data_IF_893286508218
#
_entry.id   IF_893286508218
#
_cell.length_a   1.000
_cell.length_b   1.000
_cell.length_c   1.000
_cell.angle_alpha   90.00
_cell.angle_beta   90.00
_cell.angle_gamma   90.00
#
_symmetry.space_group_name_H-M   'P 1'
#
loop_
_entity.id
_entity.type
_entity.pdbx_description
1 polymer ?
#
# COMPACT_ATOMS: atom_id res chain seq x y z
N UNK A 1 -5.61 -8.88 -4.41
CA UNK A 1 -5.18 -9.03 -2.61
C UNK A 1 -6.47 -9.73 -2.37
N UNK A 2 -6.48 -10.64 -1.25
CA UNK A 2 -7.67 -11.99 -0.92
C UNK A 2 -8.75 -12.20 -2.43
N UNK A 3 -7.88 -12.99 -3.09
CA UNK A 3 -8.95 -13.65 -4.37
C UNK A 3 -9.99 -14.85 -4.35
N UNK A 4 -9.75 -14.91 -2.32
CA UNK A 4 -10.90 -16.03 -1.58
C UNK A 4 -12.09 -15.50 -1.83
N UNK A 5 -12.07 -14.24 -1.33
CA UNK A 5 -13.37 -13.29 -0.88
C UNK A 5 -13.70 -12.18 -2.00
N UNK A 6 -13.39 -11.74 -2.85
CA UNK A 6 -12.91 -10.57 -3.80
C UNK A 6 -13.06 -11.41 -5.38
N UNK A 7 -13.94 -11.08 -5.97
CA UNK A 7 -13.36 -11.86 -7.68
C UNK A 7 -14.15 -10.14 -8.35
N UNK A 8 -13.98 -10.72 -10.08
CA UNK A 8 -15.04 -9.68 -10.89
C UNK A 8 -15.91 -10.29 -11.08
N UNK A 9 -17.17 -9.82 -11.48
CA UNK A 9 -18.55 -10.15 -11.79
C UNK A 9 -18.87 -8.91 -12.34
N UNK A 10 -19.43 -9.29 -13.93
CA UNK A 10 -19.78 -7.96 -15.12
C UNK A 10 -19.02 -6.67 -14.21
N UNK A 11 -17.70 -6.87 -14.67
CA UNK A 11 -17.04 -5.91 -14.60
C UNK A 11 -16.44 -5.18 -12.97
N UNK A 12 -17.15 -5.53 -12.83
CA UNK A 12 -17.16 -4.49 -11.33
C UNK A 12 -16.26 -5.41 -10.23
N UNK A 13 -15.44 -5.12 -9.42
CA UNK A 13 -15.57 -5.74 -7.87
C UNK A 13 -16.37 -6.48 -6.67
N UNK A 14 -16.80 -7.32 -6.65
CA UNK A 14 -17.47 -8.34 -5.62
C UNK A 14 -16.92 -8.84 -4.81
N UNK A 15 -18.06 -9.02 -3.63
CA UNK A 15 -17.87 -9.81 -2.92
C UNK A 15 -18.37 -11.40 -3.19
N UNK A 16 -17.81 -12.73 -3.39
CA UNK A 16 -18.43 -13.83 -4.46
C UNK A 16 -18.74 -14.72 -2.89
N UNK A 17 -17.37 -14.77 -1.63
CA UNK A 17 -17.53 -15.40 -0.37
C UNK A 17 -17.48 -14.34 1.20
N UNK A 18 -18.44 -14.47 1.61
CA UNK A 18 -18.36 -13.56 3.37
C UNK A 18 -17.18 -14.63 4.21
N UNK A 19 -16.23 -14.41 4.10
CA UNK A 19 -15.41 -15.33 5.35
C UNK A 19 -15.80 -14.92 6.47
N UNK A 20 -15.56 -16.03 7.27
CA UNK A 20 -15.71 -17.09 8.56
C UNK A 20 -15.04 -16.00 9.55
N UNK A 21 -15.60 -15.66 10.78
CA UNK A 21 -14.99 -14.90 11.96
C UNK A 21 -13.39 -15.86 12.21
N UNK A 22 -12.73 -15.43 12.62
CA UNK A 22 -11.10 -16.14 12.80
C UNK A 22 -10.90 -17.05 11.79
N UNK A 23 -11.42 -16.89 10.63
CA UNK A 23 -10.59 -17.31 9.64
C UNK A 23 -9.18 -16.28 8.53
N UNK A 24 -8.19 -17.50 7.83
CA UNK A 24 -7.02 -16.77 7.24
C UNK A 24 -7.63 -15.81 5.89
N UNK A 25 -8.85 -16.45 5.53
CA UNK A 25 -9.54 -15.67 4.70
C UNK A 25 -10.23 -14.16 5.01
N UNK A 26 -10.61 -14.45 6.51
CA UNK A 26 -11.26 -12.61 6.94
C UNK A 26 -9.96 -12.10 6.98
N UNK A 27 -9.03 -12.45 7.76
CA UNK A 27 -7.58 -11.64 7.82
C UNK A 27 -7.00 -11.41 6.32
N UNK A 28 -7.26 -11.43 5.50
CA UNK A 28 -6.71 -11.15 4.19
C UNK A 28 -8.18 -10.17 3.59
N UNK A 29 -8.62 -10.51 4.25
CA UNK A 29 -10.48 -9.63 3.41
C UNK A 29 -10.35 -7.80 4.49
N UNK A 30 -9.36 -7.93 5.62
CA UNK A 30 -9.30 -6.90 6.21
C UNK A 30 -7.85 -6.12 5.82
N UNK A 31 -7.00 -7.17 5.12
CA UNK A 31 -5.99 -6.26 4.45
C UNK A 31 -6.32 -5.77 3.30
N UNK A 32 -7.56 -6.39 2.71
CA UNK A 32 -8.03 -5.60 1.45
C UNK A 32 -8.96 -4.42 1.91
N UNK A 33 -9.49 -4.54 2.96
CA UNK A 33 -10.35 -3.44 3.27
C UNK A 33 -9.35 -2.08 3.15
N UNK A 34 -7.97 -2.55 4.10
CA UNK A 34 -7.20 -1.49 4.25
C UNK A 34 -6.64 -0.76 2.76
N UNK A 35 -6.63 -1.68 2.13
CA UNK A 35 -6.21 -1.51 0.75
C UNK A 35 -7.39 -1.24 0.05
N UNK A 36 -8.34 -0.57 0.38
CA UNK A 36 -9.02 -0.09 -0.71
C UNK A 36 -8.91 1.17 -0.84
N UNK A 37 -8.87 2.01 -1.65
CA UNK A 37 -8.83 3.18 -2.22
C UNK A 37 -9.93 3.87 -1.59
N UNK A 38 -10.66 3.49 -2.66
CA UNK A 38 -12.30 4.69 -2.32
C UNK A 38 -13.24 3.62 -0.98
N UNK A 39 -12.72 2.61 0.01
CA UNK A 39 -13.35 2.38 1.30
C UNK A 39 -15.16 1.64 0.91
N UNK A 40 -14.70 1.02 -0.57
CA UNK A 40 -16.05 0.25 -0.49
C UNK A 40 -16.09 -1.52 -0.36
N UNK A 41 -14.78 -2.13 0.18
CA UNK A 41 -14.91 -2.69 1.25
C UNK A 41 -15.44 -2.75 2.64
N UNK A 42 -16.48 -3.20 3.29
CA UNK A 42 -16.79 -2.85 4.47
C UNK A 42 -16.56 -4.17 5.34
N UNK A 43 -16.92 -4.07 6.85
CA UNK A 43 -17.25 -5.20 7.65
C UNK A 43 -17.92 -4.60 8.91
N UNK A 44 -19.20 -5.23 8.95
CA UNK A 44 -19.98 -4.77 10.33
C UNK A 44 -19.38 -5.10 11.83
N UNK A 45 -18.97 -6.11 11.84
CA UNK A 45 -18.78 -6.83 13.12
C UNK A 45 -17.07 -6.95 13.28
N UNK A 46 -16.59 -6.19 13.33
CA UNK A 46 -14.40 -6.08 13.72
C UNK A 46 -14.55 -5.94 15.04
N UNK A 47 -13.69 -6.96 15.48
CA UNK A 47 -13.21 -6.50 16.74
C UNK A 47 -11.56 -5.51 16.56
N UNK A 48 -11.19 -4.38 17.40
CA UNK A 48 -10.03 -3.84 17.42
C UNK A 48 -8.74 -4.31 17.08
N UNK A 49 -9.15 -5.85 18.16
CA UNK A 49 -7.86 -6.55 17.27
C UNK A 49 -7.40 -6.96 16.37
N UNK A 50 -8.83 -7.68 15.73
CA UNK A 50 -8.46 -7.60 14.20
C UNK A 50 -8.07 -7.02 12.90
N UNK A 51 -8.46 -5.57 12.98
CA UNK A 51 -8.61 -4.86 12.49
C UNK A 51 -6.74 -3.74 12.86
N UNK A 52 -6.30 -4.60 14.17
CA UNK A 52 -4.90 -3.69 13.97
C UNK A 52 -4.13 -4.85 13.74
N UNK A 53 -4.33 -6.32 14.10
CA UNK A 53 -3.58 -7.13 12.97
C UNK A 53 -3.25 -7.46 11.55
N UNK A 54 -4.48 -6.79 11.36
CA UNK A 54 -4.19 -6.66 9.34
C UNK A 54 -3.66 -5.16 9.07
N UNK A 55 -3.63 -4.48 9.84
CA UNK A 55 -2.71 -3.01 9.61
C UNK A 55 -1.31 -3.45 10.13
N UNK A 56 -1.12 -3.92 11.19
CA UNK A 56 0.21 -4.31 11.62
C UNK A 56 0.68 -5.48 10.85
N UNK A 57 0.18 -5.77 10.01
CA UNK A 57 0.45 -6.99 9.00
C UNK A 57 1.88 -6.50 7.58
N UNK A 58 1.40 -5.42 7.26
CA UNK A 58 2.11 -4.87 6.64
C UNK A 58 3.11 -4.07 6.94
N UNK A 59 4.42 -3.44 5.96
CA UNK A 59 4.44 -4.30 4.49
C UNK A 59 4.50 -5.60 4.41
N UNK A 60 3.56 -6.71 3.65
CA UNK A 60 2.85 -7.60 3.13
C UNK A 60 3.83 -8.17 2.15
N UNK A 61 4.70 -9.27 2.51
CA UNK A 61 5.19 -9.73 1.20
C UNK A 61 5.07 -10.33 -0.08
N UNK A 62 5.25 -10.35 -0.97
CA UNK A 62 4.46 -10.43 -2.21
C UNK A 62 4.49 -11.78 -2.69
N UNK A 63 3.69 -12.79 -2.58
CA UNK A 63 4.04 -14.49 -3.48
C UNK A 63 5.19 -14.28 -4.42
N UNK A 64 5.63 -15.21 -4.80
CA UNK A 64 6.24 -15.52 -5.96
C UNK A 64 7.71 -14.46 -6.18
N UNK A 65 7.88 -13.41 -5.48
CA UNK A 65 9.07 -12.18 -5.85
C UNK A 65 10.06 -12.50 -4.29
N UNK A 66 11.23 -12.03 -4.61
CA UNK A 66 12.10 -12.22 -3.18
C UNK A 66 12.18 -10.44 -2.97
N UNK A 67 12.29 -10.32 -1.76
CA UNK A 67 12.40 -9.25 -1.31
C UNK A 67 11.20 -7.64 -1.31
N UNK A 68 9.95 -8.27 -2.32
CA UNK A 68 8.92 -6.46 -2.38
C UNK A 68 7.95 -7.22 -1.83
N UNK A 69 7.18 -6.19 -0.70
CA UNK A 69 6.70 -6.32 -0.18
C UNK A 69 5.51 -5.12 -0.71
N UNK A 70 4.00 -5.52 -0.47
CA UNK A 70 3.27 -4.69 -0.66
C UNK A 70 2.77 -3.93 0.26
N UNK A 71 2.46 -2.30 0.42
CA UNK A 71 2.21 -1.24 1.59
C UNK A 71 0.78 -1.31 1.64
N UNK A 72 -0.26 -1.81 0.93
CA UNK A 72 -1.36 -1.46 1.34
C UNK A 72 -1.81 -0.04 0.90
N UNK A 73 -2.90 0.20 1.96
CA UNK A 73 -3.11 1.93 2.21
C UNK A 73 -3.32 3.08 0.68
N UNK A 74 -4.02 2.32 -0.66
CA UNK A 74 -4.02 2.60 -1.42
C UNK A 74 -4.73 4.30 -1.73
N UNK A 75 -4.54 4.77 -2.16
CA UNK A 75 -5.40 6.40 -2.44
C UNK A 75 -5.86 6.28 -3.89
N UNK A 76 -7.28 6.81 -2.90
CA UNK A 76 -7.94 7.88 -4.12
C UNK A 76 -7.08 8.88 -4.92
N UNK A 77 -6.82 9.50 -4.74
CA UNK A 77 -6.14 10.42 -4.96
C UNK A 77 -4.60 10.19 -5.80
N UNK A 78 -4.09 8.77 -5.78
CA UNK A 78 -3.46 8.38 -6.54
C UNK A 78 -4.34 7.51 -7.21
N UNK A 79 -5.59 7.36 -7.92
CA UNK A 79 -6.41 6.65 -9.16
C UNK A 79 -6.41 4.51 -8.72
N UNK A 80 -6.35 4.65 -7.01
CA UNK A 80 -6.47 3.32 -6.72
C UNK A 80 -4.37 2.90 -6.78
N UNK A 81 -3.23 3.40 -6.99
CA UNK A 81 -2.14 3.11 -7.15
C UNK A 81 -1.77 1.76 -6.30
N UNK A 82 -0.76 0.90 -6.90
CA UNK A 82 -0.50 -0.52 -5.68
C UNK A 82 0.78 -0.08 -5.32
N UNK A 83 0.75 0.52 -4.17
CA UNK A 83 2.62 0.87 -4.13
C UNK A 83 3.08 -0.12 -2.73
N UNK A 84 4.67 -0.19 -3.59
CA UNK A 84 5.53 -1.16 -2.73
C UNK A 84 6.66 -1.43 -2.60
N UNK A 85 6.92 -1.69 -1.39
CA UNK A 85 8.82 -1.86 -0.77
C UNK A 85 9.59 -2.88 -1.88
N UNK A 86 10.58 -2.43 -1.99
CA UNK A 86 11.67 -3.11 -2.46
C UNK A 86 12.71 -3.25 -1.50
N UNK A 87 12.80 -4.10 -0.72
CA UNK A 87 13.84 -3.84 0.25
C UNK A 87 15.18 -4.66 -0.10
N UNK A 88 16.57 -3.98 0.23
CA UNK A 88 17.55 -4.05 -0.48
C UNK A 88 18.52 -3.73 0.84
N UNK A 89 18.82 -4.60 1.45
CA UNK A 89 20.01 -4.67 2.75
C UNK A 89 21.24 -4.35 2.01
N UNK A 90 21.64 -3.07 3.20
CA UNK A 90 23.53 -2.58 2.98
C UNK A 90 23.01 -1.52 1.46
N UNK A 91 22.22 -1.94 0.80
CA UNK A 91 21.92 -0.82 -0.40
C UNK A 91 21.01 0.20 -0.21
N UNK A 92 20.08 0.05 0.27
CA UNK A 92 19.08 1.24 0.56
C UNK A 92 17.59 1.13 -0.05
N UNK A 93 16.76 0.65 0.47
CA UNK A 93 15.30 0.26 0.38
C UNK A 93 14.45 1.00 -1.08
N UNK A 94 13.82 0.57 -1.48
CA UNK A 94 13.27 2.04 -2.89
C UNK A 94 12.03 1.60 -2.81
N UNK A 95 11.03 2.55 -1.88
CA UNK A 95 9.65 2.73 -2.18
C UNK A 95 8.83 2.92 -3.50
N UNK A 96 8.22 2.42 -4.16
CA UNK A 96 7.70 2.46 -5.59
C UNK A 96 6.02 2.91 -5.38
N UNK A 97 5.69 3.93 -5.78
CA UNK A 97 4.79 4.64 -5.37
C UNK A 97 4.54 4.91 -3.79
N UNK A 98 3.70 5.55 -3.77
CA UNK A 98 3.46 6.12 -2.29
C UNK A 98 2.05 5.61 -1.80
N UNK A 99 1.85 4.93 -0.31
CA UNK A 99 0.32 4.88 0.19
C UNK A 99 -0.22 6.02 0.89
N UNK A 100 -0.83 6.07 1.04
CA UNK A 100 -2.01 6.81 2.08
C UNK A 100 -1.21 6.78 3.31
N UNK A 101 -1.13 7.92 3.92
CA UNK A 101 0.51 8.65 5.06
C UNK A 101 -0.52 7.63 5.98
N UNK A 102 0.60 6.46 6.60
CA UNK A 102 -0.07 6.45 8.29
C UNK A 102 1.32 6.06 9.13
N UNK A 103 1.52 6.78 10.13
CA UNK A 103 2.12 6.60 11.09
C UNK A 103 2.70 5.91 11.54
N UNK A 104 1.69 4.95 11.62
CA UNK A 104 2.09 3.06 11.69
C UNK A 104 2.86 2.65 11.20
N UNK A 105 2.43 2.88 9.67
CA UNK A 105 2.91 1.78 8.19
C UNK A 105 4.33 2.55 8.57
N UNK A 106 4.46 3.89 8.43
CA UNK A 106 5.49 4.63 8.46
C UNK A 106 7.00 4.06 9.33
N UNK A 107 6.47 4.09 10.75
CA UNK A 107 7.42 3.33 11.83
C UNK A 107 7.75 1.52 10.89
N UNK A 108 6.86 0.67 10.61
CA UNK A 108 7.14 -0.54 9.99
C UNK A 108 8.01 -0.38 9.26
N UNK A 109 8.15 0.67 8.34
CA UNK A 109 9.00 0.78 7.31
C UNK A 109 10.58 0.68 7.40
N UNK A 110 10.63 1.79 8.53
CA UNK A 110 12.12 2.72 9.05
C UNK A 110 12.43 0.99 9.78
N UNK A 111 11.60 0.17 10.34
CA UNK A 111 12.21 -1.09 11.34
C UNK A 111 12.97 -2.08 10.18
N UNK A 112 12.08 -1.85 9.05
CA UNK A 112 12.70 -2.48 7.91
C UNK A 112 13.86 -2.37 7.02
N UNK A 113 14.59 -1.12 7.51
CA UNK A 113 15.67 -0.38 6.92
C UNK A 113 15.15 1.02 5.96
N UNK A 114 14.17 1.57 6.09
CA UNK A 114 13.34 2.41 5.94
C UNK A 114 13.08 2.78 4.71
N UNK A 115 13.27 3.95 3.54
CA UNK A 115 13.23 3.65 1.97
C UNK A 115 14.23 4.74 1.38
N UNK A 116 15.60 4.27 0.68
CA UNK A 116 16.53 5.62 0.51
C UNK A 116 16.05 6.41 -0.83
N UNK A 117 14.92 5.69 -1.35
CA UNK A 117 14.74 6.41 -2.79
C UNK A 117 13.07 6.16 -2.76
N UNK A 118 12.47 7.19 -3.16
CA UNK A 118 11.06 7.31 -3.90
C UNK A 118 10.90 6.97 -5.22
N UNK A 119 10.70 5.97 -5.85
CA UNK A 119 10.32 5.78 -7.47
C UNK A 119 8.78 6.22 -7.50
N UNK A 120 8.88 7.12 -8.26
CA UNK A 120 7.02 7.39 -8.72
C UNK A 120 6.75 7.20 -10.14
N UNK A 121 6.34 6.53 -10.39
CA UNK A 121 5.75 5.31 -11.93
C UNK A 121 5.47 7.11 -12.87
N UNK A 122 3.97 7.58 -12.81
CA UNK A 122 3.78 8.74 -13.61
C UNK A 122 3.32 9.90 -12.89
N UNK A 123 2.86 10.67 -13.17
CA UNK A 123 2.13 12.60 -12.65
C UNK A 123 1.35 11.96 -11.81
N UNK A 124 0.24 10.90 -11.92
CA UNK A 124 -0.91 10.70 -11.77
C UNK A 124 -0.95 10.23 -10.08
N UNK A 125 0.08 9.22 -9.96
CA UNK A 125 0.21 8.85 -8.28
C UNK A 125 0.98 8.81 -7.67
N UNK A 126 1.18 10.48 -7.88
CA UNK A 126 1.94 10.87 -6.46
C UNK A 126 1.65 11.77 -5.44
N UNK A 127 0.30 11.51 -5.55
CA UNK A 127 -0.13 12.20 -4.26
C UNK A 127 0.20 11.98 -2.86
N UNK A 128 0.85 12.82 -2.07
CA UNK A 128 1.55 12.66 -0.71
C UNK A 128 2.69 12.31 -0.39
N UNK A 129 3.58 11.92 -1.66
CA UNK A 129 5.05 11.86 -2.06
C UNK A 129 6.27 12.62 -1.14
N UNK A 130 5.69 13.78 -1.40
CA UNK A 130 6.51 14.96 -0.13
C UNK A 130 6.24 14.53 1.38
N UNK A 131 5.69 14.07 1.71
CA UNK A 131 5.21 13.87 3.34
C UNK A 131 6.11 12.63 3.66
N UNK A 132 6.29 11.45 2.56
CA UNK A 132 6.87 10.37 2.70
C UNK A 132 8.46 10.69 2.69
N UNK A 133 9.09 11.47 1.48
CA UNK A 133 10.02 11.89 1.15
C UNK A 133 11.14 12.51 2.48
N UNK A 134 9.91 13.51 3.23
CA UNK A 134 10.78 14.49 3.99
C UNK A 134 10.37 13.04 5.61
N UNK A 135 9.84 12.42 6.15
CA UNK A 135 9.60 11.32 7.06
C UNK A 135 10.76 10.45 7.13
N UNK A 136 10.85 9.48 5.60
CA UNK A 136 12.15 8.74 5.34
C UNK A 136 13.40 9.40 5.02
N UNK A 137 13.66 10.48 4.73
CA UNK A 137 14.55 11.11 4.35
C UNK A 137 15.46 10.79 2.87
N UNK A 138 13.72 10.28 2.27
CA UNK A 138 13.91 9.80 0.72
C UNK A 138 14.22 10.64 -0.48
N UNK A 139 15.25 10.19 -1.31
CA UNK A 139 15.41 10.65 -2.97
C UNK A 139 13.98 10.46 -3.61
N UNK A 140 13.58 11.36 -4.30
CA UNK A 140 12.06 11.10 -4.93
C UNK A 140 13.34 10.99 -6.57
N UNK A 141 12.74 9.99 -7.31
CA UNK A 141 12.84 9.74 -8.84
C UNK A 141 11.69 9.60 -9.57
N UNK A 142 11.48 10.53 -10.43
CA UNK A 142 10.42 10.40 -11.54
C UNK A 142 10.85 10.69 -12.77
N UNK A 143 10.72 10.47 -14.02
CA UNK A 143 10.43 10.45 -15.18
C UNK A 143 10.83 12.04 -15.92
N UNK A 144 11.53 12.84 -16.67
CA UNK A 144 11.49 13.97 -16.41
C UNK A 144 10.75 14.57 -16.84
N UNK A 145 9.92 13.64 -18.51
CA UNK A 145 8.13 14.29 -18.45
C UNK A 145 7.32 13.92 -17.81
N UNK A 146 7.34 13.76 -16.85
CA UNK A 146 6.18 13.32 -16.00
C UNK A 146 6.09 14.22 -14.61
N UNK A 147 7.64 14.92 -14.49
CA UNK A 147 7.99 15.97 -13.90
C UNK A 147 7.46 17.36 -13.74
N UNK A 148 6.76 17.77 -13.02
CA UNK A 148 6.23 19.19 -12.71
C UNK A 148 5.66 19.87 -11.63
N UNK A 149 5.70 21.12 -11.66
CA UNK A 149 5.94 21.96 -10.62
C UNK A 149 4.52 22.03 -9.83
N UNK A 150 3.77 21.78 -10.43
CA UNK A 150 2.33 21.37 -9.89
C UNK A 150 2.52 20.53 -8.77
N UNK A 151 2.82 19.60 -9.00
CA UNK A 151 2.97 18.43 -7.76
C UNK A 151 3.99 18.42 -7.19
N UNK A 152 4.99 19.64 -7.57
CA UNK A 152 5.88 19.51 -6.61
C UNK A 152 6.76 18.47 -6.89
N UNK A 153 6.95 17.26 -8.22
CA UNK A 153 8.03 16.66 -8.41
C UNK A 153 8.89 17.14 -9.12
N UNK A 154 9.10 18.04 -9.34
CA UNK A 154 10.77 18.50 -10.06
C UNK A 154 11.61 18.13 -8.85
#
# INVERSE_FOLDING_TARGET
MAPETFTAINGASATSVQPDRGSPERHAALQALLSCPTFSIHVEDSSPGELAAARDSFPLPISGTKNVCHLGHHAEQSYGAAPYLIVRPGLGNIMVDVPRWSPQLAQRIQAVGGAKYIFLSHRDDVFGHDRWAQHLGSKRIIHALEANTRQGTE
#
